data_IF_042698060568
#
_entry.id   IF_042698060568
#
_cell.length_a   1.000
_cell.length_b   1.000
_cell.length_c   1.000
_cell.angle_alpha   90.00
_cell.angle_beta   90.00
_cell.angle_gamma   90.00
#
_symmetry.space_group_name_H-M   'P 1'
#
loop_
_entity.id
_entity.type
_entity.pdbx_description
1 polymer ?
#
# COMPACT_ATOMS: atom_id res chain seq x y z
N UNK A 1 -26.23 47.69 6.01
CA UNK A 1 -25.15 46.85 5.51
C UNK A 1 -23.87 46.01 6.22
N UNK A 2 -24.18 45.14 6.25
CA UNK A 2 -23.40 43.73 7.33
C UNK A 2 -22.60 43.30 6.31
N UNK A 3 -21.16 43.96 6.28
CA UNK A 3 -20.53 42.51 5.55
C UNK A 3 -20.14 41.16 6.28
N UNK A 4 -20.43 40.71 5.55
CA UNK A 4 -20.44 38.87 6.25
C UNK A 4 -18.51 38.85 5.88
N UNK A 5 -17.60 38.71 6.16
CA UNK A 5 -16.68 38.26 6.60
C UNK A 5 -16.70 36.75 6.42
N UNK A 6 -16.81 35.86 5.48
CA UNK A 6 -16.15 34.80 5.39
C UNK A 6 -14.72 34.50 5.92
N UNK A 7 -14.44 33.95 7.61
CA UNK A 7 -13.37 33.66 7.34
C UNK A 7 -13.06 31.85 7.09
N UNK A 8 -12.06 31.96 6.27
CA UNK A 8 -11.47 30.35 5.90
C UNK A 8 -10.50 30.11 7.32
N UNK A 9 -11.35 29.12 7.36
CA UNK A 9 -10.72 28.70 9.04
C UNK A 9 -10.41 27.27 9.15
N UNK A 10 -10.44 26.68 7.68
CA UNK A 10 -9.98 25.39 7.39
C UNK A 10 -8.48 25.06 7.53
N UNK A 11 -7.94 25.78 7.32
CA UNK A 11 -6.28 25.67 7.81
C UNK A 11 -5.72 25.22 9.13
N UNK A 12 -6.28 25.11 9.97
CA UNK A 12 -5.65 25.70 11.22
C UNK A 12 -5.17 24.28 12.06
N UNK A 13 -6.74 23.30 11.74
CA UNK A 13 -6.34 21.43 12.23
C UNK A 13 -5.76 20.83 11.41
N UNK A 14 -4.70 21.30 10.66
CA UNK A 14 -3.78 20.05 9.78
C UNK A 14 -2.50 20.35 10.17
N UNK A 15 -2.09 20.99 10.67
CA UNK A 15 -0.70 21.81 11.10
C UNK A 15 -0.61 20.51 12.15
N UNK A 16 -1.02 20.18 13.32
CA UNK A 16 -0.70 19.75 14.81
C UNK A 16 -0.69 18.29 14.53
N UNK A 17 -0.65 17.52 13.28
CA UNK A 17 -0.12 15.84 13.07
C UNK A 17 0.39 15.47 12.17
N UNK A 18 0.78 15.96 11.32
CA UNK A 18 1.94 14.82 10.58
C UNK A 18 2.58 13.95 10.82
N UNK A 19 2.66 12.69 10.26
CA UNK A 19 3.36 12.09 10.18
C UNK A 19 4.12 11.51 9.12
N UNK A 20 5.65 11.46 9.42
CA UNK A 20 6.49 11.19 8.28
C UNK A 20 6.76 10.21 7.69
N UNK A 21 6.35 10.04 5.83
CA UNK A 21 6.32 8.32 5.20
C UNK A 21 7.65 7.96 5.15
N UNK A 22 7.85 6.75 5.37
CA UNK A 22 9.28 6.38 5.00
C UNK A 22 9.12 6.31 3.89
N UNK A 23 8.79 6.34 2.63
CA UNK A 23 8.94 6.85 1.69
C UNK A 23 9.72 8.29 1.28
N UNK A 24 9.36 8.66 2.12
CA UNK A 24 9.80 10.23 1.57
C UNK A 24 11.06 10.57 1.17
N UNK A 25 12.28 9.96 2.20
CA UNK A 25 13.46 9.96 1.62
C UNK A 25 13.69 9.33 0.03
N UNK A 26 13.29 8.57 -0.14
CA UNK A 26 12.63 7.98 -1.60
C UNK A 26 12.86 8.92 -2.41
N UNK A 27 11.70 9.28 -2.19
CA UNK A 27 10.99 10.41 -3.18
C UNK A 27 11.85 11.70 -3.95
N UNK A 28 12.59 12.10 -2.22
CA UNK A 28 13.29 13.03 -2.06
C UNK A 28 14.81 12.78 -3.30
N UNK A 29 15.45 11.75 -2.93
CA UNK A 29 16.67 11.11 -3.11
C UNK A 29 16.56 11.09 -5.48
N UNK A 30 15.11 10.62 -5.68
CA UNK A 30 15.15 10.42 -6.96
C UNK A 30 14.47 11.79 -7.51
N UNK A 31 13.90 12.90 -7.48
CA UNK A 31 13.85 14.37 -7.67
C UNK A 31 15.13 14.92 -7.70
N UNK A 32 16.65 14.59 -7.38
CA UNK A 32 17.09 14.78 -7.69
C UNK A 32 18.02 14.20 -9.28
N UNK A 33 18.00 12.73 -9.78
CA UNK A 33 18.11 12.39 -10.25
C UNK A 33 17.20 12.54 -11.65
N UNK A 34 15.76 12.39 -11.39
CA UNK A 34 15.05 12.53 -12.37
C UNK A 34 14.19 13.15 -12.37
N UNK A 35 14.15 13.90 -13.94
CA UNK A 35 13.33 15.16 -14.37
C UNK A 35 11.71 14.73 -13.49
N UNK A 36 11.35 13.79 -13.90
CA UNK A 36 9.71 13.31 -13.37
C UNK A 36 9.95 12.50 -12.48
N UNK A 37 9.20 12.85 -11.37
CA UNK A 37 8.51 11.91 -10.27
C UNK A 37 7.10 10.97 -10.03
N UNK A 38 6.59 10.34 -10.04
CA UNK A 38 5.33 9.59 -10.37
C UNK A 38 4.73 9.47 -9.04
N UNK A 39 4.31 9.94 -7.94
CA UNK A 39 3.76 9.80 -7.15
C UNK A 39 1.92 9.03 -6.88
N UNK A 40 2.01 7.72 -6.59
CA UNK A 40 0.55 7.18 -7.04
C UNK A 40 0.26 6.84 -5.99
N UNK A 41 -0.93 5.86 -5.40
CA UNK A 41 -1.49 5.35 -4.18
C UNK A 41 -3.10 4.89 -4.09
N UNK A 42 -3.82 4.64 -3.32
CA UNK A 42 -5.27 4.67 -2.90
C UNK A 42 -5.47 6.35 -2.60
N UNK A 43 -6.69 6.17 -2.84
CA UNK A 43 -7.32 8.06 -2.14
C UNK A 43 -7.33 7.87 -0.48
N UNK A 44 -7.30 9.25 -0.33
CA UNK A 44 -6.79 9.42 1.14
C UNK A 44 -5.73 8.73 1.88
N UNK A 45 -4.69 8.30 0.87
CA UNK A 45 -3.64 7.37 1.32
C UNK A 45 -2.32 8.79 1.74
N UNK A 46 -2.77 9.96 1.88
CA UNK A 46 -1.54 10.84 2.13
C UNK A 46 -0.46 11.67 1.18
N UNK A 47 -1.20 11.54 -0.20
CA UNK A 47 0.21 11.89 -1.26
C UNK A 47 0.42 13.18 -0.67
N UNK A 48 -0.66 14.09 -1.32
CA UNK A 48 -1.03 15.09 -0.97
C UNK A 48 -0.08 15.72 -0.08
N UNK A 49 -0.92 15.61 0.79
CA UNK A 49 0.43 15.77 2.63
C UNK A 49 1.54 15.23 2.34
N UNK A 50 2.04 14.55 2.19
CA UNK A 50 3.31 14.17 2.55
C UNK A 50 3.99 15.26 0.71
N UNK A 51 3.41 15.79 -0.12
CA UNK A 51 4.28 16.62 -1.00
C UNK A 51 4.11 17.72 -0.40
N UNK A 52 2.79 18.56 0.74
CA UNK A 52 2.97 20.08 1.57
C UNK A 52 3.51 19.76 2.90
N UNK A 53 4.09 18.58 3.25
CA UNK A 53 5.06 18.98 4.24
C UNK A 53 6.76 18.52 4.35
N UNK A 54 7.00 17.49 3.02
CA UNK A 54 8.10 17.03 3.36
C UNK A 54 8.77 18.05 2.92
N UNK A 55 10.56 18.38 3.01
CA UNK A 55 11.36 18.82 2.51
C UNK A 55 12.01 18.22 1.25
N UNK A 56 12.04 18.85 0.13
CA UNK A 56 11.78 19.82 -0.57
C UNK A 56 10.20 20.00 -1.15
N UNK A 57 9.46 19.59 -1.37
CA UNK A 57 8.35 19.59 -1.53
C UNK A 57 7.53 20.37 -0.98
N UNK A 58 7.60 20.71 0.04
CA UNK A 58 7.14 21.89 0.89
C UNK A 58 7.25 23.26 0.30
N UNK A 59 8.46 23.70 -0.50
CA UNK A 59 8.87 24.75 -0.79
C UNK A 59 8.50 24.72 -2.60
N UNK A 60 8.08 23.92 -3.33
CA UNK A 60 7.74 24.16 -4.35
C UNK A 60 6.45 24.29 -4.86
N UNK A 61 6.42 25.03 -5.97
CA UNK A 61 4.71 25.75 -6.72
C UNK A 61 4.11 24.36 -6.78
N UNK A 62 3.00 24.17 -5.76
CA UNK A 62 2.02 22.92 -6.14
C UNK A 62 0.58 23.42 -6.74
N UNK A 63 0.08 22.90 -7.52
CA UNK A 63 -1.17 23.23 -8.54
C UNK A 63 -1.50 21.73 -8.24
N UNK A 64 -3.11 22.14 -8.14
CA UNK A 64 -3.97 21.24 -7.90
C UNK A 64 -4.78 21.41 -9.12
N UNK A 65 -5.25 20.04 -10.05
CA UNK A 65 -6.17 20.24 -10.36
C UNK A 65 -7.69 19.96 -10.38
N UNK A 66 -7.81 19.86 -9.13
CA UNK A 66 -9.68 19.97 -8.07
C UNK A 66 -9.74 21.16 -8.41
N UNK A 67 -9.30 22.16 -8.57
CA UNK A 67 -9.10 23.64 -8.93
C UNK A 67 -9.62 23.68 -9.94
N UNK A 68 -10.83 24.01 -10.70
CA UNK A 68 -11.49 24.18 -11.90
C UNK A 68 -10.80 25.25 -12.68
N UNK A 69 -10.08 26.26 -12.27
CA UNK A 69 -9.12 27.81 -12.72
C UNK A 69 -7.59 27.12 -13.24
N UNK A 70 -7.34 26.30 -12.34
CA UNK A 70 -5.94 25.29 -12.69
C UNK A 70 -6.55 24.15 -14.04
N UNK A 71 -7.33 23.33 -13.50
CA UNK A 71 -7.79 22.97 -14.68
C UNK A 71 -7.79 23.18 -16.46
N UNK A 72 -8.95 24.24 -16.26
CA UNK A 72 -8.90 25.23 -17.47
C UNK A 72 -7.11 25.78 -18.27
N UNK A 73 -7.03 26.50 -17.05
CA UNK A 73 -5.20 26.58 -17.96
C UNK A 73 -4.30 25.53 -18.11
N UNK A 74 -4.49 24.12 -17.60
CA UNK A 74 -3.64 23.11 -18.13
C UNK A 74 -4.42 22.36 -19.21
N UNK A 75 -5.69 22.54 -19.50
CA UNK A 75 -6.25 22.38 -20.95
C UNK A 75 -5.67 23.09 -22.50
N UNK A 76 -5.89 24.81 -21.93
CA UNK A 76 -5.25 25.51 -22.73
C UNK A 76 -3.64 26.28 -23.04
N UNK A 77 -3.42 26.30 -21.79
CA UNK A 77 -2.12 27.07 -21.33
C UNK A 77 -1.51 26.46 -20.51
N UNK A 78 -1.20 25.19 -20.94
CA UNK A 78 -0.18 24.32 -19.86
C UNK A 78 1.62 24.39 -19.73
N UNK A 79 1.77 25.42 -20.21
CA UNK A 79 3.24 25.65 -19.96
C UNK A 79 3.08 26.80 -19.20
N UNK A 80 2.31 27.58 -18.71
CA UNK A 80 1.91 28.60 -18.01
C UNK A 80 1.69 28.16 -16.25
N UNK A 81 1.77 27.33 -16.40
CA UNK A 81 1.47 26.43 -14.92
C UNK A 81 2.60 26.44 -14.45
N UNK A 82 3.83 26.13 -14.86
CA UNK A 82 5.44 26.44 -14.60
C UNK A 82 6.03 27.80 -15.31
N UNK A 83 5.54 28.62 -15.31
CA UNK A 83 6.42 29.73 -15.78
C UNK A 83 6.73 30.18 -14.69
N UNK A 84 7.96 30.69 -15.10
CA UNK A 84 8.63 31.46 -13.18
C UNK A 84 9.54 30.57 -12.43
N UNK A 85 9.11 29.06 -13.02
CA UNK A 85 9.91 28.06 -11.56
C UNK A 85 10.13 27.12 -12.50
N UNK A 86 11.45 26.35 -12.24
CA UNK A 86 11.94 25.23 -12.40
C UNK A 86 11.67 23.97 -11.49
N UNK A 87 10.80 23.88 -10.67
CA UNK A 87 10.44 22.86 -9.94
C UNK A 87 8.76 22.94 -9.83
N UNK A 88 8.09 22.02 -10.19
CA UNK A 88 6.95 21.84 -9.56
C UNK A 88 6.24 20.93 -9.12
N UNK A 89 5.20 20.70 -8.56
CA UNK A 89 3.66 19.71 -8.28
C UNK A 89 2.62 20.03 -8.66
N UNK A 90 2.38 18.72 -9.79
CA UNK A 90 1.09 18.68 -10.36
C UNK A 90 0.14 17.49 -9.99
N UNK A 91 -0.83 17.81 -8.79
CA UNK A 91 -1.87 17.37 -8.49
C UNK A 91 -2.95 16.87 -8.89
N UNK A 92 -3.62 15.33 -8.70
CA UNK A 92 -4.51 14.94 -9.11
C UNK A 92 -4.52 15.19 -10.75
N UNK A 93 -3.70 14.63 -10.93
CA UNK A 93 -3.06 14.83 -12.92
C UNK A 93 -3.61 13.62 -13.73
N UNK A 94 -4.45 12.90 -13.34
CA UNK A 94 -5.44 12.58 -14.18
C UNK A 94 -6.92 12.72 -14.76
N UNK A 95 -7.34 14.20 -14.00
CA UNK A 95 -7.93 15.11 -14.10
C UNK A 95 -7.52 15.55 -15.71
N UNK A 96 -6.53 16.15 -15.81
CA UNK A 96 -5.67 16.65 -16.94
C UNK A 96 -4.95 15.98 -18.15
N UNK A 97 -4.85 14.80 -18.54
CA UNK A 97 -4.14 13.83 -18.95
C UNK A 97 -3.29 14.52 -20.09
N UNK A 98 -3.69 15.24 -20.80
CA UNK A 98 -3.40 15.80 -21.83
C UNK A 98 -2.26 16.90 -21.45
N UNK A 99 -2.09 17.29 -20.10
CA UNK A 99 -1.02 17.98 -19.43
C UNK A 99 0.11 16.97 -19.77
N UNK A 100 0.11 16.10 -20.06
CA UNK A 100 1.44 14.32 -19.99
C UNK A 100 2.10 15.38 -20.95
N UNK A 101 2.14 15.52 -22.26
CA UNK A 101 2.39 16.06 -23.46
C UNK A 101 3.14 17.26 -23.55
N UNK A 102 2.56 17.98 -22.39
CA UNK A 102 3.37 19.59 -22.42
C UNK A 102 4.29 19.27 -21.27
N UNK A 103 4.28 18.58 -20.08
CA UNK A 103 5.29 18.14 -19.17
C UNK A 103 6.67 17.29 -20.34
N UNK A 104 6.39 16.16 -21.02
CA UNK A 104 7.37 15.80 -22.00
C UNK A 104 7.95 16.97 -22.39
N UNK A 105 7.26 17.97 -23.22
CA UNK A 105 8.26 19.21 -24.31
C UNK A 105 9.27 19.92 -22.94
N UNK A 106 8.57 20.24 -22.11
CA UNK A 106 9.15 20.93 -20.64
C UNK A 106 10.08 20.29 -20.89
N UNK A 107 10.25 19.27 -20.20
CA UNK A 107 11.22 18.44 -20.13
C UNK A 107 12.46 18.26 -20.68
N UNK A 108 11.88 17.87 -22.57
CA UNK A 108 13.09 17.94 -23.50
C UNK A 108 13.95 18.95 -23.70
N UNK A 109 12.78 19.95 -23.43
CA UNK A 109 13.80 21.35 -23.47
C UNK A 109 14.48 22.04 -22.20
N UNK A 110 14.51 21.10 -21.25
CA UNK A 110 14.90 22.15 -20.20
C UNK A 110 15.09 20.79 -18.86
N UNK A 111 15.74 19.35 -19.46
CA UNK A 111 16.43 18.31 -19.04
C UNK A 111 16.90 18.27 -17.82
N UNK A 112 18.16 18.82 -17.82
CA UNK A 112 18.82 19.49 -16.61
C UNK A 112 18.47 19.84 -15.20
N UNK A 113 17.31 20.89 -15.55
CA UNK A 113 17.20 21.78 -14.15
C UNK A 113 15.82 21.79 -14.32
N UNK A 114 14.72 21.52 -14.77
CA UNK A 114 13.49 21.22 -14.47
C UNK A 114 13.04 19.68 -13.96
N UNK A 115 12.15 20.23 -12.90
CA UNK A 115 11.48 18.79 -12.00
C UNK A 115 10.19 18.78 -11.80
N UNK A 116 9.76 18.21 -11.77
CA UNK A 116 8.02 17.66 -11.75
C UNK A 116 7.72 16.12 -10.67
N UNK A 117 6.99 16.82 -10.36
CA UNK A 117 5.92 15.61 -9.13
C UNK A 117 5.22 15.80 -9.67
N UNK A 118 4.44 14.53 -10.41
CA UNK A 118 3.02 14.28 -10.70
C UNK A 118 2.26 13.60 -9.80
N UNK A 119 1.30 13.72 -8.94
CA UNK A 119 0.74 13.17 -7.93
C UNK A 119 -0.86 12.62 -8.43
N UNK A 120 -1.47 11.57 -7.95
CA UNK A 120 -3.07 11.52 -8.71
C UNK A 120 -2.97 10.30 -7.53
N UNK A 121 -4.45 9.92 -7.72
CA UNK A 121 -5.13 8.68 -6.88
C UNK A 121 -4.99 7.21 -8.49
N UNK A 122 -4.17 6.23 -7.67
CA UNK A 122 -4.15 5.00 -8.80
C UNK A 122 -5.36 5.09 -9.77
N UNK A 123 -5.24 5.59 -10.98
CA UNK A 123 -6.00 5.18 -12.39
C UNK A 123 -5.44 4.85 -12.94
N UNK A 124 -6.00 3.93 -13.64
CA UNK A 124 -4.88 2.81 -14.77
C UNK A 124 -5.20 3.52 -16.03
N UNK A 125 -5.92 4.72 -16.21
CA UNK A 125 -5.54 5.48 -17.33
C UNK A 125 -4.08 6.25 -17.21
N UNK A 126 -3.97 6.71 -16.05
CA UNK A 126 -2.89 7.42 -15.54
C UNK A 126 -1.44 6.69 -15.78
N UNK A 127 -1.66 5.61 -15.27
CA UNK A 127 -0.72 5.14 -15.37
C UNK A 127 0.27 4.71 -16.74
N UNK A 128 -0.92 3.95 -18.00
CA UNK A 128 -1.18 4.00 -19.23
C UNK A 128 -0.23 5.11 -20.04
N UNK A 129 -1.31 6.58 -20.11
CA UNK A 129 -0.90 7.48 -20.18
C UNK A 129 0.76 8.25 -20.17
N UNK A 130 0.99 8.16 -18.71
CA UNK A 130 2.04 8.47 -17.90
C UNK A 130 3.38 7.67 -18.40
N UNK A 131 3.08 6.40 -18.49
CA UNK A 131 3.88 5.05 -18.87
C UNK A 131 4.51 5.55 -20.52
N UNK A 132 3.06 5.98 -21.60
CA UNK A 132 3.52 6.12 -22.97
C UNK A 132 4.18 8.02 -22.82
N UNK A 133 3.72 8.43 -22.54
CA UNK A 133 4.17 9.97 -22.76
C UNK A 133 5.36 10.33 -22.33
N UNK A 134 5.93 9.31 -21.16
CA UNK A 134 7.50 9.75 -20.03
C UNK A 134 8.10 8.67 -20.01
N UNK A 135 7.76 7.67 -21.10
CA UNK A 135 8.76 6.82 -21.06
C UNK A 135 10.90 7.12 -21.03
N UNK A 136 11.28 6.47 -20.19
CA UNK A 136 12.69 7.01 -20.18
C UNK A 136 12.86 8.32 -19.35
N UNK A 137 11.79 8.82 -19.06
CA UNK A 137 11.93 10.57 -18.08
C UNK A 137 11.32 10.57 -16.90
N UNK A 138 11.08 9.39 -16.62
CA UNK A 138 9.71 9.60 -15.13
C UNK A 138 10.05 8.55 -14.42
N UNK A 139 10.37 8.07 -13.01
CA UNK A 139 10.28 7.10 -11.88
C UNK A 139 9.36 7.08 -11.10
N UNK A 140 8.15 5.67 -10.56
CA UNK A 140 7.32 5.73 -10.66
C UNK A 140 7.43 4.94 -8.65
N UNK A 141 6.74 5.97 -8.38
CA UNK A 141 6.56 5.38 -6.24
C UNK A 141 5.05 5.32 -6.21
N UNK A 142 4.78 4.57 -5.66
CA UNK A 142 3.23 3.83 -4.96
C UNK A 142 3.22 4.52 -3.56
N UNK A 143 2.26 5.01 -2.78
CA UNK A 143 2.81 5.20 -1.44
C UNK A 143 1.35 4.21 -0.86
N UNK A 144 1.48 3.93 0.10
CA UNK A 144 0.56 2.71 0.53
C UNK A 144 -0.18 3.14 2.06
N UNK A 145 -1.27 2.64 2.41
CA UNK A 145 -1.74 2.94 3.89
C UNK A 145 -0.17 2.67 4.99
N UNK A 146 -0.73 3.94 5.96
CA UNK A 146 0.84 3.89 6.45
C UNK A 146 1.16 2.15 7.21
N UNK A 147 2.24 1.90 7.83
CA UNK A 147 2.78 0.97 9.18
C UNK A 147 2.64 1.91 10.57
N UNK A 148 2.81 0.75 11.65
CA UNK A 148 2.25 1.35 12.75
C UNK A 148 3.54 2.35 13.14
N UNK A 149 4.71 1.91 12.59
CA UNK A 149 5.76 2.71 12.55
C UNK A 149 5.70 4.46 12.04
N UNK A 150 4.92 4.46 10.77
CA UNK A 150 4.70 5.62 10.48
C UNK A 150 3.84 6.49 11.00
N UNK A 151 2.58 5.53 11.81
CA UNK A 151 1.86 6.60 12.78
C UNK A 151 2.35 6.54 14.18
N UNK A 152 2.96 6.12 14.89
CA UNK A 152 3.70 6.21 15.81
C UNK A 152 5.03 7.57 15.72
N UNK A 153 5.43 7.93 13.87
CA UNK A 153 6.42 8.70 13.99
C UNK A 153 7.59 8.18 14.42
N UNK A 154 7.85 6.55 13.92
CA UNK A 154 9.01 6.11 14.52
C UNK A 154 10.39 5.67 13.07
N UNK A 155 10.98 5.54 12.80
CA UNK A 155 12.10 4.93 11.73
C UNK A 155 11.70 3.63 11.40
N UNK A 156 12.10 2.99 10.08
CA UNK A 156 11.90 2.00 9.79
C UNK A 156 12.84 0.75 10.77
N UNK A 157 12.67 -0.54 10.73
CA UNK A 157 13.44 -1.71 11.49
C UNK A 157 14.83 -1.66 10.73
N UNK A 158 15.80 -1.62 11.52
CA UNK A 158 16.90 -1.39 10.68
C UNK A 158 17.39 -2.78 10.38
N UNK A 159 16.68 -3.22 11.49
CA UNK A 159 17.27 -5.33 11.04
C UNK A 159 16.57 -5.70 10.02
N UNK A 160 15.65 -5.30 9.40
CA UNK A 160 14.87 -5.65 8.55
C UNK A 160 15.82 -5.81 7.20
N UNK A 161 16.58 -4.61 6.80
CA UNK A 161 17.88 -4.18 6.06
C UNK A 161 19.16 -5.36 6.07
N UNK A 162 18.93 -5.60 7.39
CA UNK A 162 20.20 -6.89 7.67
C UNK A 162 20.09 -8.34 7.68
N UNK A 163 18.60 -8.61 7.18
CA UNK A 163 18.23 -9.84 6.90
C UNK A 163 18.70 -10.61 5.32
N UNK A 164 18.86 -9.98 4.91
CA UNK A 164 19.84 -10.16 3.73
C UNK A 164 21.11 -10.57 3.81
N UNK A 165 21.91 -10.20 4.54
CA UNK A 165 22.98 -10.37 5.10
C UNK A 165 23.18 -11.81 5.71
N UNK A 166 21.51 -12.30 6.39
CA UNK A 166 21.86 -13.01 7.42
C UNK A 166 22.25 -12.88 8.59
N UNK A 167 21.81 -11.63 9.06
CA UNK A 167 21.59 -10.82 10.26
C UNK A 167 20.36 -11.24 10.55
N UNK A 168 20.11 -12.17 12.20
CA UNK A 168 18.69 -11.75 13.13
C UNK A 168 18.94 -11.26 14.04
N UNK A 169 17.37 -10.47 13.98
CA UNK A 169 17.48 -9.87 14.80
C UNK A 169 17.05 -10.74 16.32
N UNK A 170 18.11 -9.80 17.05
CA UNK A 170 18.10 -10.68 18.25
C UNK A 170 17.26 -9.95 19.66
N UNK A 171 16.56 -8.74 19.59
CA UNK A 171 15.73 -7.87 20.41
C UNK A 171 14.99 -6.80 19.12
N UNK A 172 13.96 -6.55 19.84
CA UNK A 172 13.31 -5.35 19.22
C UNK A 172 12.99 -4.21 19.95
N UNK A 173 12.87 -3.23 19.40
CA UNK A 173 12.34 -1.64 20.37
C UNK A 173 11.04 -2.19 21.59
N UNK A 174 11.27 -2.47 22.50
CA UNK A 174 10.23 -2.50 23.74
C UNK A 174 9.26 -1.49 23.75
N UNK A 175 7.83 -1.56 23.66
CA UNK A 175 7.07 -0.69 23.34
C UNK A 175 6.09 -0.14 24.70
N UNK A 176 5.69 1.07 25.10
CA UNK A 176 5.72 1.48 26.63
C UNK A 176 4.01 0.61 26.90
N UNK A 177 3.02 0.17 25.41
CA UNK A 177 1.98 -0.34 25.85
C UNK A 177 1.75 -1.87 24.50
N UNK A 178 1.35 -2.79 25.26
CA UNK A 178 1.01 -3.44 24.13
C UNK A 178 0.14 -2.94 23.29
N UNK A 179 0.12 -3.48 21.87
CA UNK A 179 -0.62 -3.08 20.95
C UNK A 179 -1.71 -4.60 20.37
N UNK A 180 -2.61 -4.38 20.23
CA UNK A 180 -3.71 -5.97 20.56
C UNK A 180 -3.84 -5.57 18.62
N UNK A 181 -3.54 -6.67 17.94
CA UNK A 181 -3.28 -6.79 16.10
C UNK A 181 -4.77 -7.06 15.68
N UNK A 182 -5.74 -7.28 16.92
CA UNK A 182 -6.95 -7.27 16.15
C UNK A 182 -7.58 -6.36 16.07
N UNK A 183 -7.39 -5.29 16.97
CA UNK A 183 -8.10 -3.86 17.38
C UNK A 183 -7.54 -3.40 16.04
N UNK A 184 -6.19 -2.93 15.52
CA UNK A 184 -4.97 -2.64 14.84
C UNK A 184 -5.93 -3.20 13.50
N UNK A 185 -6.65 -4.33 13.27
CA UNK A 185 -7.35 -4.95 11.96
C UNK A 185 -8.34 -4.28 11.87
N UNK A 186 -9.39 -3.92 12.97
CA UNK A 186 -10.30 -3.69 12.40
C UNK A 186 -10.18 -1.70 12.24
N UNK A 187 -9.56 -1.39 13.01
CA UNK A 187 -9.77 0.23 13.02
C UNK A 187 -8.50 0.57 11.42
N UNK A 188 -7.75 -0.21 10.91
CA UNK A 188 -6.95 0.30 10.07
C UNK A 188 -5.54 1.16 9.91
N UNK A 189 -5.33 1.07 8.96
CA UNK A 189 -4.12 2.25 8.53
C UNK A 189 -4.23 3.67 7.62
N UNK A 190 -5.09 3.68 7.17
CA UNK A 190 -5.48 4.80 6.65
C UNK A 190 -4.96 6.29 7.21
N UNK A 191 -4.41 7.44 6.78
CA UNK A 191 -3.73 8.56 7.65
C UNK A 191 -5.07 9.12 8.52
N UNK A 192 -6.52 9.32 7.85
CA UNK A 192 -7.46 10.09 8.29
C UNK A 192 -8.09 9.49 9.67
N UNK A 193 -7.59 8.10 9.91
CA UNK A 193 -7.97 7.29 10.91
C UNK A 193 -7.40 7.86 12.45
N UNK A 194 -5.85 8.36 12.27
CA UNK A 194 -5.49 8.97 13.00
C UNK A 194 -6.23 10.34 13.69
N UNK A 195 -7.04 10.77 13.61
CA UNK A 195 -7.21 11.49 13.95
C UNK A 195 -9.18 11.32 15.32
N UNK A 196 -9.13 9.84 14.97
CA UNK A 196 -10.81 9.51 14.52
C UNK A 196 -10.52 8.41 16.22
N UNK A 197 -10.40 8.79 17.87
CA UNK A 197 -10.59 8.17 18.50
C UNK A 197 -11.37 7.03 18.93
N UNK A 198 -12.77 6.88 18.33
CA UNK A 198 -14.03 6.31 18.96
C UNK A 198 -14.40 5.18 17.67
N UNK A 199 -14.58 4.30 17.79
CA UNK A 199 -14.37 3.08 16.84
C UNK A 199 -16.09 3.22 16.03
N UNK A 200 -17.15 3.90 16.44
CA UNK A 200 -18.10 4.18 15.73
C UNK A 200 -17.72 5.42 14.74
N UNK A 201 -16.62 6.45 14.80
CA UNK A 201 -16.53 6.94 13.95
C UNK A 201 -15.48 6.74 12.85
N UNK A 202 -14.48 5.62 13.07
CA UNK A 202 -13.94 4.70 12.16
C UNK A 202 -14.82 3.84 11.55
N UNK A 203 -15.79 3.16 12.04
CA UNK A 203 -17.05 2.65 10.90
C UNK A 203 -17.58 3.49 9.92
N UNK A 204 -17.94 4.79 10.78
CA UNK A 204 -18.97 5.47 9.76
C UNK A 204 -17.75 6.33 8.67
N UNK A 205 -16.23 6.27 9.32
CA UNK A 205 -15.40 6.82 8.18
C UNK A 205 -15.47 6.00 6.63
N UNK A 206 -15.02 4.27 7.07
CA UNK A 206 -14.86 3.24 6.35
C UNK A 206 -16.24 3.74 5.25
N UNK A 207 -17.39 3.81 5.97
CA UNK A 207 -18.96 3.51 5.15
C UNK A 207 -18.40 4.51 3.98
N UNK A 208 -18.72 6.11 4.57
CA UNK A 208 -18.36 6.90 3.60
C UNK A 208 -17.37 7.18 2.87
N UNK A 209 -15.60 6.15 2.97
CA UNK A 209 -14.73 5.83 2.00
C UNK A 209 -15.31 5.13 0.84
N UNK A 210 -16.21 3.78 1.22
CA UNK A 210 -16.78 2.85 0.49
C UNK A 210 -17.30 3.25 -0.53
N UNK A 211 -18.47 3.92 0.14
CA UNK A 211 -19.52 4.94 -0.78
C UNK A 211 -18.97 6.27 -1.72
N UNK A 212 -18.20 7.22 -1.05
CA UNK A 212 -17.23 8.09 -2.24
C UNK A 212 -16.94 7.34 -3.24
N UNK A 213 -16.11 6.32 -2.83
CA UNK A 213 -14.98 5.73 -3.59
C UNK A 213 -15.85 5.04 -4.56
N UNK A 214 -17.09 4.35 -4.58
CA UNK A 214 -17.20 3.00 -5.03
C UNK A 214 -18.53 4.46 -6.12
N UNK A 215 -19.25 5.17 -5.22
CA UNK A 215 -20.01 6.00 -6.77
C UNK A 215 -19.47 6.89 -7.24
N UNK A 216 -18.41 7.68 -7.15
CA UNK A 216 -18.02 9.03 -7.95
C UNK A 216 -16.75 8.32 -8.62
N UNK A 217 -15.48 7.48 -7.74
CA UNK A 217 -14.10 7.50 -8.63
C UNK A 217 -14.71 6.32 -9.94
N UNK A 218 -15.54 5.01 -9.46
CA UNK A 218 -15.70 4.01 -10.37
C UNK A 218 -16.45 4.24 -11.36
N UNK A 219 -17.86 5.25 -11.00
CA UNK A 219 -18.21 5.71 -11.91
C UNK A 219 -17.83 6.26 -13.38
N UNK A 220 -16.84 7.18 -13.02
CA UNK A 220 -16.42 7.72 -13.91
C UNK A 220 -15.24 6.60 -14.87
N UNK A 221 -14.83 5.85 -14.23
CA UNK A 221 -13.95 5.15 -15.32
C UNK A 221 -14.80 4.12 -15.96
N UNK A 222 -16.20 4.07 -16.21
CA UNK A 222 -17.47 3.84 -17.33
C UNK A 222 -17.13 2.10 -17.09
N UNK A 223 -16.76 1.20 -16.27
CA UNK A 223 -16.28 -0.02 -16.20
C UNK A 223 -17.29 -0.52 -15.23
N UNK A 224 -18.13 -0.01 -13.92
CA UNK A 224 -19.01 -0.52 -13.08
C UNK A 224 -20.52 0.04 -14.02
N UNK A 225 -21.17 -1.51 -14.25
CA UNK A 225 -22.56 -1.39 -14.62
C UNK A 225 -23.52 -1.51 -13.48
N UNK A 226 -23.33 -2.15 -12.37
CA UNK A 226 -23.88 -2.53 -11.34
C UNK A 226 -23.23 -1.84 -10.32
N UNK A 227 -23.03 -0.81 -9.17
CA UNK A 227 -22.88 -0.37 -8.35
C UNK A 227 -22.71 -1.95 -6.81
N UNK A 228 -24.07 -2.70 -6.68
CA UNK A 228 -24.59 -3.51 -5.68
C UNK A 228 -23.94 -4.73 -6.42
N UNK A 229 -23.39 -5.29 -7.56
CA UNK A 229 -22.76 -6.38 -7.52
C UNK A 229 -21.39 -6.34 -7.62
N UNK A 230 -20.63 -4.58 -7.73
CA UNK A 230 -19.45 -4.57 -7.51
C UNK A 230 -19.15 -4.71 -5.84
N UNK A 231 -19.99 -4.48 -4.75
CA UNK A 231 -19.83 -4.12 -3.35
C UNK A 231 -19.96 -5.59 -3.35
N UNK A 232 -20.55 -6.15 -3.57
CA UNK A 232 -20.65 -7.85 -3.12
C UNK A 232 -19.31 -8.24 -3.35
N UNK A 233 -18.89 -8.22 -4.88
CA UNK A 233 -17.42 -8.63 -4.80
C UNK A 233 -16.62 -8.05 -3.98
N UNK A 234 -16.67 -7.15 -3.45
CA UNK A 234 -15.37 -6.55 -2.75
C UNK A 234 -15.92 -7.06 -1.70
N UNK A 235 -16.73 -7.56 -0.83
CA UNK A 235 -16.72 -8.33 0.08
C UNK A 235 -16.70 -9.78 0.24
N UNK A 236 -17.07 -10.22 -0.79
CA UNK A 236 -16.30 -11.94 -0.80
C UNK A 236 -14.73 -11.69 -0.70
N UNK A 237 -14.44 -11.03 -1.70
CA UNK A 237 -13.01 -10.96 -1.70
C UNK A 237 -12.19 -10.59 -0.65
N UNK A 238 -12.85 -9.37 0.29
CA UNK A 238 -11.97 -9.00 1.36
C UNK A 238 -12.35 -10.59 2.81
N UNK A 239 -13.51 -11.10 2.40
CA UNK A 239 -13.64 -12.37 3.06
C UNK A 239 -13.11 -13.88 2.87
N UNK A 240 -11.43 -13.57 1.76
CA UNK A 240 -10.51 -14.43 1.43
C UNK A 240 -9.56 -13.37 1.25
N UNK A 241 -9.26 -12.36 1.62
CA UNK A 241 -8.08 -11.80 2.28
C UNK A 241 -6.73 -12.63 2.92
N UNK A 242 -5.48 -12.82 2.41
CA UNK A 242 -4.90 -14.01 2.73
C UNK A 242 -4.74 -15.23 1.91
N UNK A 243 -5.81 -15.46 0.86
CA UNK A 243 -6.13 -16.71 0.44
C UNK A 243 -5.47 -16.89 -0.97
N UNK A 244 -5.68 -18.00 -1.66
CA UNK A 244 -5.79 -17.93 -2.43
C UNK A 244 -6.32 -17.95 -3.70
N UNK A 245 -6.49 -16.91 -4.60
CA UNK A 245 -7.90 -16.00 -5.69
C UNK A 245 -7.79 -17.31 -6.68
N UNK A 246 -9.23 -17.93 -6.40
CA UNK A 246 -9.86 -18.31 -7.56
C UNK A 246 -11.42 -17.53 -8.17
N UNK A 247 -10.36 -17.09 -9.32
CA UNK A 247 -11.76 -15.94 -10.04
C UNK A 247 -12.86 -16.37 -10.17
N UNK A 248 -13.29 -17.87 -10.85
CA UNK A 248 -14.32 -18.30 -11.12
C UNK A 248 -15.23 -18.63 -10.16
N UNK A 249 -14.71 -18.83 -8.62
CA UNK A 249 -15.16 -19.38 -7.74
C UNK A 249 -15.87 -17.88 -7.16
N UNK A 250 -14.92 -16.97 -7.06
CA UNK A 250 -15.34 -15.53 -6.75
C UNK A 250 -16.59 -14.93 -7.59
N UNK A 251 -16.73 -14.95 -9.03
CA UNK A 251 -17.39 -14.55 -10.05
C UNK A 251 -18.99 -15.54 -9.30
N UNK A 252 -19.13 -16.78 -8.88
CA UNK A 252 -19.89 -17.57 -8.99
C UNK A 252 -20.71 -16.99 -7.30
N UNK A 253 -20.35 -16.80 -6.44
CA UNK A 253 -20.30 -16.87 -5.16
C UNK A 253 -20.82 -14.98 -5.20
N UNK A 254 -20.46 -14.49 -5.54
CA UNK A 254 -21.01 -13.06 -6.37
C UNK A 254 -22.37 -12.81 -7.36
N UNK A 255 -22.55 -14.11 -7.88
CA UNK A 255 -23.65 -14.11 -8.50
C UNK A 255 -23.10 -13.18 -9.89
N UNK A 256 -22.22 -13.59 -10.48
CA UNK A 256 -21.25 -12.27 -11.54
C UNK A 256 -21.01 -13.57 -12.39
N UNK A 257 -21.09 -13.15 -14.24
CA UNK A 257 -20.30 -13.81 -15.18
C UNK A 257 -18.74 -13.35 -14.79
N UNK A 258 -18.26 -14.66 -15.35
CA UNK A 258 -16.96 -14.62 -15.38
C UNK A 258 -15.79 -13.49 -15.61
N UNK A 259 -15.83 -12.91 -17.11
CA UNK A 259 -15.77 -11.92 -17.52
C UNK A 259 -15.91 -10.35 -16.89
N UNK A 260 -17.15 -10.25 -16.13
CA UNK A 260 -17.71 -9.08 -15.66
C UNK A 260 -16.60 -9.55 -13.99
N UNK A 261 -16.62 -10.63 -13.16
CA UNK A 261 -15.62 -10.60 -12.33
C UNK A 261 -14.30 -10.29 -12.53
N UNK A 262 -13.67 -11.14 -13.39
CA UNK A 262 -12.75 -10.36 -14.01
C UNK A 262 -11.93 -8.77 -14.08
N UNK A 263 -13.21 -8.43 -14.79
CA UNK A 263 -13.00 -7.25 -14.92
C UNK A 263 -13.19 -6.28 -13.86
N UNK A 264 -13.99 -6.64 -12.49
CA UNK A 264 -14.04 -5.59 -11.24
C UNK A 264 -13.03 -6.37 -10.39
N UNK A 265 -12.62 -7.53 -10.48
CA UNK A 265 -11.21 -7.88 -9.74
C UNK A 265 -10.04 -6.91 -10.00
N UNK A 266 -10.15 -7.09 -11.78
CA UNK A 266 -8.75 -6.11 -11.82
C UNK A 266 -9.01 -4.45 -11.67
N UNK A 267 -10.03 -3.79 -11.76
CA UNK A 267 -10.61 -2.24 -11.75
C UNK A 267 -10.25 -2.45 -9.70
N UNK A 268 -10.39 -2.91 -9.20
CA UNK A 268 -9.97 -3.11 -7.70
C UNK A 268 -8.32 -3.04 -7.37
N UNK A 269 -7.93 -3.60 -8.74
CA UNK A 269 -6.19 -3.95 -8.02
C UNK A 269 -5.70 -2.77 -8.63
N UNK A 270 -5.98 -2.43 -10.17
CA UNK A 270 -5.61 -1.15 -10.23
C UNK A 270 -5.85 0.04 -9.56
N UNK A 271 -6.90 -0.05 -8.68
CA UNK A 271 -7.20 1.58 -7.63
C UNK A 271 -6.45 1.58 -6.37
N UNK A 272 -5.55 0.13 -6.26
CA UNK A 272 -4.98 0.42 -4.84
C UNK A 272 -5.60 -0.09 -3.96
N UNK A 273 -6.45 -0.86 -3.70
CA UNK A 273 -7.32 -1.20 -3.00
C UNK A 273 -6.69 -2.76 -2.16
N UNK A 274 -6.35 -3.95 -3.21
CA UNK A 274 -5.91 -4.79 -3.19
C UNK A 274 -4.73 -5.40 -4.18
N UNK A 275 -3.91 -6.14 -3.94
CA UNK A 275 -3.11 -6.78 -4.54
C UNK A 275 -2.94 -8.13 -4.54
N UNK A 276 -2.48 -8.67 -6.11
CA UNK A 276 -2.34 -10.41 -6.24
C UNK A 276 -1.26 -10.78 -5.45
N UNK A 277 -0.73 -11.66 -4.58
CA UNK A 277 0.66 -11.80 -4.46
C UNK A 277 1.16 -13.08 -5.36
N UNK A 278 1.71 -12.81 -6.06
CA UNK A 278 2.40 -14.33 -7.30
C UNK A 278 2.88 -15.36 -5.84
N UNK A 279 2.91 -16.60 -7.00
CA UNK A 279 3.52 -17.73 -6.13
C UNK A 279 5.25 -17.92 -6.72
N UNK A 280 5.76 -17.97 -5.14
CA UNK A 280 7.40 -18.32 -5.72
C UNK A 280 7.32 -19.58 -6.13
N UNK A 281 8.43 -19.41 -7.64
CA UNK A 281 8.86 -20.46 -7.99
C UNK A 281 10.38 -20.24 -8.26
N UNK A 282 11.27 -20.89 -8.94
CA UNK A 282 13.01 -20.47 -9.55
C UNK A 282 12.42 -21.08 -10.63
N UNK A 283 11.52 -21.38 -11.39
CA UNK A 283 11.05 -21.35 -13.00
C UNK A 283 9.90 -19.69 -12.70
N UNK A 284 10.52 -19.12 -13.61
CA UNK A 284 9.80 -17.56 -14.07
C UNK A 284 8.75 -18.02 -14.60
N UNK A 285 8.36 -18.72 -15.35
CA UNK A 285 7.52 -19.32 -16.09
C UNK A 285 6.19 -20.04 -15.33
N UNK A 286 6.95 -20.76 -14.83
CA UNK A 286 5.84 -21.12 -13.09
C UNK A 286 5.09 -20.63 -12.35
N UNK A 287 5.75 -19.19 -11.71
CA UNK A 287 5.06 -18.49 -11.37
C UNK A 287 4.04 -17.87 -11.53
N UNK A 288 3.84 -17.65 -13.25
CA UNK A 288 3.01 -16.92 -14.18
C UNK A 288 1.52 -17.94 -13.87
N UNK A 289 1.76 -18.98 -13.98
CA UNK A 289 0.90 -20.06 -14.07
C UNK A 289 0.03 -20.20 -12.68
N UNK A 290 0.43 -20.36 -11.80
CA UNK A 290 -0.11 -20.28 -10.38
C UNK A 290 -0.75 -19.60 -10.01
N UNK A 291 -2.02 -19.77 -9.31
CA UNK A 291 -3.12 -19.00 -8.58
C UNK A 291 -2.34 -17.86 -7.76
N UNK A 292 -2.81 -16.87 -7.75
CA UNK A 292 -1.88 -15.53 -6.38
C UNK A 292 -2.76 -16.09 -5.81
N UNK A 293 -2.23 -15.47 -3.89
CA UNK A 293 -3.43 -15.16 -2.99
C UNK A 293 -3.85 -13.84 -3.26
N UNK A 294 -4.63 -13.64 -2.50
CA UNK A 294 -5.12 -11.76 -2.87
C UNK A 294 -4.63 -11.87 -1.36
N UNK A 295 -4.54 -9.93 -1.59
CA UNK A 295 -4.43 -9.39 0.08
C UNK A 295 -4.64 -7.67 -0.66
N UNK A 296 -5.93 -7.48 0.38
CA UNK A 296 -6.39 -5.70 0.54
C UNK A 296 -4.86 -5.28 1.17
N UNK A 297 -4.89 -3.54 0.66
CA UNK A 297 -3.81 -3.33 0.88
C UNK A 297 -3.97 -2.25 2.22
N UNK A 298 -5.39 -2.53 3.04
CA UNK A 298 -5.56 -1.86 4.30
C UNK A 298 -5.88 -2.92 5.18
N UNK A 299 -5.91 -3.70 5.72
CA UNK A 299 -6.61 -4.73 6.90
C UNK A 299 -7.91 -4.15 7.55
N UNK A 300 -7.87 -3.17 7.72
CA UNK A 300 -9.52 -2.11 7.71
C UNK A 300 -10.28 -2.28 7.35
N UNK A 301 -10.04 -1.88 5.87
CA UNK A 301 -10.82 -2.07 4.89
C UNK A 301 -11.25 -3.41 4.66
N UNK A 302 -10.72 -4.02 4.85
CA UNK A 302 -11.09 -5.86 4.62
C UNK A 302 -11.71 -6.39 5.82
N UNK A 303 -11.62 -5.78 6.64
CA UNK A 303 -12.38 -5.86 8.25
C UNK A 303 -13.77 -5.50 8.46
N UNK A 304 -13.69 -4.33 8.03
CA UNK A 304 -15.13 -3.32 7.20
C UNK A 304 -16.26 -4.24 6.06
N UNK A 305 -15.46 -4.33 5.23
CA UNK A 305 -16.06 -5.02 4.21
C UNK A 305 -16.53 -6.64 4.47
N UNK A 306 -15.78 -7.71 5.29
CA UNK A 306 -15.90 -8.42 5.73
C UNK A 306 -16.64 -8.38 7.07
N UNK A 307 -17.39 -7.23 7.31
CA UNK A 307 -18.14 -7.18 8.18
C UNK A 307 -18.02 -7.41 9.55
N UNK A 308 -16.24 -7.43 10.10
CA UNK A 308 -16.11 -7.44 11.40
C UNK A 308 -15.73 -6.02 11.94
N UNK A 309 -16.27 -5.31 12.58
CA UNK A 309 -16.73 -4.05 13.03
C UNK A 309 -15.74 -3.76 14.79
N UNK A 310 -15.86 -5.00 15.02
CA UNK A 310 -14.59 -5.11 16.87
C UNK A 310 -14.18 -6.20 16.74
N UNK A 311 -12.89 -6.42 17.51
CA UNK A 311 -11.93 -6.97 17.47
C UNK A 311 -12.11 -8.09 18.34
N UNK A 312 -13.53 -8.27 19.18
CA UNK A 312 -14.01 -9.70 19.79
C UNK A 312 -14.70 -10.31 18.59
N UNK A 313 -15.50 -9.42 17.58
CA UNK A 313 -15.85 -9.80 16.60
C UNK A 313 -15.04 -10.87 15.48
N UNK A 314 -13.78 -9.97 15.65
CA UNK A 314 -12.83 -10.84 14.76
C UNK A 314 -12.02 -11.86 15.43
N UNK A 315 -11.57 -11.56 16.51
CA UNK A 315 -11.26 -13.34 17.12
C UNK A 315 -11.74 -14.22 16.87
N UNK A 316 -13.10 -14.23 17.22
CA UNK A 316 -14.17 -15.15 16.81
C UNK A 316 -14.13 -15.66 15.93
N UNK A 317 -13.70 -15.30 14.22
CA UNK A 317 -14.25 -15.15 13.20
C UNK A 317 -12.64 -16.18 12.40
N UNK A 318 -13.40 -16.74 11.58
CA UNK A 318 -12.36 -17.37 10.94
C UNK A 318 -11.16 -16.94 9.93
N UNK A 319 -11.85 -15.71 9.69
CA UNK A 319 -11.12 -14.73 9.06
C UNK A 319 -9.39 -14.22 9.36
N UNK A 320 -9.69 -13.87 10.73
CA UNK A 320 -9.03 -13.40 11.83
C UNK A 320 -7.27 -13.57 11.55
N UNK A 321 -6.89 -14.99 10.92
CA UNK A 321 -5.79 -15.34 10.41
C UNK A 321 -5.82 -14.82 9.69
N UNK A 322 -6.42 -14.46 8.32
CA UNK A 322 -6.33 -13.82 7.11
C UNK A 322 -5.82 -12.86 6.57
N UNK A 323 -6.96 -11.93 7.74
CA UNK A 323 -6.62 -10.69 7.94
C UNK A 323 -5.19 -10.13 8.60
N UNK A 324 -4.56 -11.05 9.98
CA UNK A 324 -3.28 -11.03 10.21
C UNK A 324 -2.41 -11.36 9.21
N UNK A 325 -2.50 -12.38 8.79
CA UNK A 325 -1.79 -11.88 7.24
C UNK A 325 -1.45 -10.79 6.43
N UNK A 326 -2.83 -10.11 6.34
CA UNK A 326 -2.80 -9.16 5.54
C UNK A 326 -2.33 -7.78 5.90
N UNK A 327 -2.16 -7.81 7.41
CA UNK A 327 -1.93 -6.52 8.39
C UNK A 327 -0.25 -6.80 8.36
N UNK A 328 0.21 -8.26 8.14
CA UNK A 328 1.78 -8.34 7.89
C UNK A 328 1.81 -8.12 6.63
N UNK A 329 1.18 -8.32 5.28
CA UNK A 329 1.59 -8.00 3.91
C UNK A 329 1.68 -6.59 4.08
N UNK A 330 0.90 -5.35 4.39
CA UNK A 330 1.02 -4.07 4.41
C UNK A 330 2.12 -3.39 4.52
N UNK A 331 2.52 -3.99 6.21
CA UNK A 331 4.32 -3.68 6.71
C UNK A 331 5.75 -3.94 5.64
N UNK A 332 5.16 -5.74 5.51
CA UNK A 332 6.38 -6.21 4.18
C UNK A 332 5.98 -5.15 3.06
N UNK A 333 4.83 -5.04 2.73
CA UNK A 333 4.68 -4.17 1.33
C UNK A 333 5.62 -2.94 1.21
N UNK A 334 5.14 -1.97 2.02
CA UNK A 334 5.93 -1.08 2.74
C UNK A 334 7.58 -1.11 2.87
N UNK A 335 7.98 -1.73 3.34
CA UNK A 335 9.31 -2.08 4.06
C UNK A 335 10.10 -2.49 2.69
N UNK A 336 9.43 -3.37 1.76
CA UNK A 336 9.77 -3.71 0.38
C UNK A 336 10.31 -2.89 -0.63
N UNK A 337 9.08 -1.70 -0.27
CA UNK A 337 9.60 -0.06 -1.20
C UNK A 337 10.48 1.04 -0.78
N UNK A 338 11.23 0.39 0.29
CA UNK A 338 12.70 0.90 0.90
C UNK A 338 13.44 0.81 0.09
N UNK A 339 13.77 -0.18 -0.71
CA UNK A 339 14.81 -0.88 -1.24
C UNK A 339 14.95 -0.60 -2.81
N UNK A 340 16.01 -0.14 -3.82
CA UNK A 340 16.47 -0.05 -4.98
C UNK A 340 17.63 -0.91 -5.58
N UNK A 341 16.74 -1.90 -6.18
CA UNK A 341 15.08 -2.10 -6.80
C UNK A 341 14.50 -2.67 -5.56
N UNK A 342 12.87 -2.20 -5.94
CA UNK A 342 12.03 -2.53 -5.03
C UNK A 342 12.02 -3.79 -4.80
N UNK A 343 12.37 -4.72 -3.41
CA UNK A 343 12.38 -6.57 -3.06
C UNK A 343 10.83 -6.94 -3.62
N UNK A 344 11.20 -8.23 -4.58
CA UNK A 344 9.86 -9.05 -4.70
C UNK A 344 9.64 -9.49 -3.93
N UNK A 345 8.04 -9.85 -3.65
CA UNK A 345 7.17 -10.43 -2.52
C UNK A 345 6.50 -11.49 -3.01
N UNK A 346 6.59 -12.97 -2.49
CA UNK A 346 5.74 -13.74 -3.72
C UNK A 346 5.05 -14.83 -2.08
N UNK A 347 4.49 -16.13 -2.58
CA UNK A 347 4.33 -16.53 -1.21
C UNK A 347 5.11 -17.77 -2.02
N UNK A 348 5.05 -19.34 -1.13
CA UNK A 348 5.42 -20.42 -1.67
C UNK A 348 4.73 -21.50 -1.37
N UNK A 349 4.05 -22.54 -1.78
CA UNK A 349 3.01 -23.83 -1.76
C UNK A 349 3.21 -24.41 -2.72
N UNK A 350 3.97 -25.85 -1.42
CA UNK A 350 3.88 -27.51 -2.65
C UNK A 350 2.81 -27.71 -3.12
N UNK A 351 2.73 -28.65 -3.90
CA UNK A 351 1.61 -29.51 -4.07
C UNK A 351 0.90 -30.48 -3.16
N UNK A 352 1.42 -30.93 -1.86
CA UNK A 352 1.77 -31.79 -0.77
C UNK A 352 0.63 -30.32 0.29
N UNK A 353 0.62 -29.37 0.11
CA UNK A 353 -0.09 -28.55 1.11
C UNK A 353 0.92 -27.51 1.94
N UNK A 354 2.04 -27.84 1.94
CA UNK A 354 3.06 -26.76 2.85
C UNK A 354 3.20 -25.68 2.09
N UNK A 355 2.61 -24.36 2.65
CA UNK A 355 3.21 -23.43 2.54
C UNK A 355 4.20 -22.43 2.99
N UNK A 356 4.13 -21.06 3.14
CA UNK A 356 5.52 -20.21 3.50
C UNK A 356 4.34 -18.38 2.99
N UNK A 357 4.07 -17.96 4.30
CA UNK A 357 3.14 -17.39 3.84
C UNK A 357 3.74 -15.80 2.77
N UNK A 358 4.97 -15.83 3.09
CA UNK A 358 5.67 -14.86 2.13
C UNK A 358 7.07 -14.93 1.92
N UNK A 359 7.47 -14.85 0.60
CA UNK A 359 8.96 -15.19 0.42
C UNK A 359 9.39 -13.81 -0.38
N UNK A 360 10.58 -12.87 0.02
CA UNK A 360 11.10 -11.94 -0.25
C UNK A 360 12.36 -12.02 -0.88
N UNK A 361 12.32 -11.66 -1.65
CA UNK A 361 13.58 -11.63 -2.80
C UNK A 361 14.45 -10.42 -2.73
N UNK A 362 15.66 -10.50 -2.70
CA UNK A 362 16.71 -9.54 -2.85
C UNK A 362 17.81 -10.23 -4.13
N UNK A 363 17.88 -10.24 -5.23
CA UNK A 363 18.85 -10.88 -6.25
C UNK A 363 18.51 -12.30 -6.02
N UNK A 364 20.22 -13.10 -5.30
CA UNK A 364 19.77 -14.40 -4.72
C UNK A 364 19.20 -14.53 -3.59
N UNK A 365 19.34 -13.79 -2.79
CA UNK A 365 19.20 -13.77 -1.46
C UNK A 365 17.52 -13.93 -1.26
N UNK A 366 17.45 -14.88 -0.29
CA UNK A 366 15.68 -14.88 0.15
C UNK A 366 15.37 -14.93 1.75
N UNK A 367 14.37 -14.07 1.89
CA UNK A 367 13.88 -14.89 3.42
C UNK A 367 12.49 -15.14 3.32
N UNK A 368 12.41 -16.18 4.00
CA UNK A 368 11.27 -16.58 4.19
C UNK A 368 10.18 -15.81 5.74
N UNK A 369 9.09 -15.94 5.23
CA UNK A 369 7.78 -15.17 6.07
C UNK A 369 6.81 -16.00 6.05
N UNK A 370 6.82 -16.87 7.67
CA UNK A 370 5.28 -17.55 8.24
C UNK A 370 4.74 -16.58 9.05
N UNK A 371 3.13 -16.52 9.12
CA UNK A 371 2.38 -15.52 9.84
C UNK A 371 1.52 -16.50 10.69
N UNK A 372 1.92 -16.08 11.99
CA UNK A 372 1.08 -16.99 13.19
C UNK A 372 0.04 -16.06 14.29
N UNK A 373 -1.30 -15.75 13.95
CA UNK A 373 -2.32 -15.35 14.83
C UNK A 373 -1.57 -16.21 16.46
N UNK A 374 -0.69 -16.13 17.18
CA UNK A 374 -0.35 -16.48 18.66
C UNK A 374 0.62 -15.71 19.42
N UNK A 375 0.15 -15.78 20.40
CA UNK A 375 1.19 -14.74 21.44
C UNK A 375 2.25 -15.77 21.72
N UNK A 376 2.40 -17.15 21.59
CA UNK A 376 3.27 -17.70 22.28
C UNK A 376 4.19 -18.86 21.25
N UNK A 377 4.44 -18.36 20.09
CA UNK A 377 4.99 -19.24 18.98
C UNK A 377 6.11 -20.35 19.17
N UNK A 378 6.18 -21.69 18.79
CA UNK A 378 6.71 -22.76 19.37
C UNK A 378 7.41 -23.21 18.48
N UNK A 379 8.88 -24.26 18.33
CA UNK A 379 9.45 -24.66 17.38
C UNK A 379 8.72 -25.66 15.94
N UNK A 380 7.59 -25.79 16.30
CA UNK A 380 6.42 -26.80 15.38
C UNK A 380 5.85 -25.52 14.82
N UNK A 381 5.80 -24.42 14.81
CA UNK A 381 5.52 -23.18 13.92
C UNK A 381 6.35 -22.99 13.10
N UNK A 382 7.49 -23.44 13.17
CA UNK A 382 8.56 -23.36 12.01
C UNK A 382 8.73 -24.03 10.99
N UNK A 383 7.94 -25.09 10.89
CA UNK A 383 7.73 -26.69 10.37
C UNK A 383 7.79 -26.25 8.92
N UNK A 384 7.15 -26.03 8.74
CA UNK A 384 7.00 -24.86 6.94
C UNK A 384 8.41 -24.01 6.33
N UNK A 385 9.05 -23.14 7.57
CA UNK A 385 10.25 -22.94 7.11
C UNK A 385 11.28 -23.34 7.00
N UNK A 386 11.68 -23.99 7.72
CA UNK A 386 12.68 -25.44 7.64
C UNK A 386 12.40 -26.50 6.15
N UNK A 387 11.23 -26.74 5.50
CA UNK A 387 11.07 -27.44 4.43
C UNK A 387 11.56 -26.54 2.88
N UNK A 388 11.04 -25.47 3.19
CA UNK A 388 11.43 -24.20 2.51
C UNK A 388 12.87 -24.00 2.36
N UNK A 389 13.35 -23.99 3.31
CA UNK A 389 15.12 -23.98 3.61
C UNK A 389 16.28 -24.65 2.84
N UNK A 390 15.24 -26.12 3.48
CA UNK A 390 16.02 -27.34 2.55
C UNK A 390 16.03 -27.45 1.44
N UNK A 391 14.44 -26.85 0.41
CA UNK A 391 14.51 -26.88 -0.90
C UNK A 391 15.29 -25.52 -1.36
N UNK A 392 15.57 -24.49 -0.94
CA UNK A 392 16.44 -23.17 -0.89
C UNK A 392 17.50 -23.05 -0.31
N UNK A 393 18.53 -23.52 -0.49
CA UNK A 393 19.44 -23.09 0.82
C UNK A 393 20.17 -21.43 0.73
N UNK A 394 19.26 -20.73 -0.53
CA UNK A 394 19.92 -19.79 -0.26
C UNK A 394 19.50 -18.84 0.58
N UNK A 395 18.48 -19.27 1.32
CA UNK A 395 17.44 -18.58 2.26
C UNK A 395 18.63 -17.64 3.24
N UNK A 396 18.47 -16.73 3.54
CA UNK A 396 19.62 -16.01 4.53
C UNK A 396 18.91 -16.03 5.87
N UNK A 397 17.51 -15.50 6.13
CA UNK A 397 16.47 -15.85 7.06
C UNK A 397 15.40 -16.49 7.24
N UNK A 398 14.73 -16.73 8.17
CA UNK A 398 13.47 -17.30 8.20
C UNK A 398 12.77 -16.23 9.29
N UNK A 399 11.29 -15.99 9.66
CA UNK A 399 11.09 -15.00 9.88
C UNK A 399 9.39 -16.13 10.39
N UNK A 400 9.22 -15.91 11.86
CA UNK A 400 8.03 -16.57 12.36
C UNK A 400 7.11 -15.74 13.11
N UNK A 401 6.52 -14.43 11.94
CA UNK A 401 5.27 -13.20 12.36
C UNK A 401 4.77 -13.65 13.78
N UNK A 402 4.50 -12.93 14.83
CA UNK A 402 3.36 -14.01 15.82
C UNK A 402 2.66 -12.80 16.80
N UNK A 403 1.89 -12.73 17.37
CA UNK A 403 0.75 -11.40 18.04
C UNK A 403 1.75 -11.28 19.48
N UNK A 404 2.29 -12.03 19.74
CA UNK A 404 2.78 -11.87 21.29
C UNK A 404 4.13 -11.01 21.09
N UNK A 405 4.90 -10.59 22.35
CA UNK A 405 5.64 -9.71 22.23
C UNK A 405 7.23 -9.94 22.70
N UNK A 406 7.39 -11.00 22.25
CA UNK A 406 8.69 -11.61 22.31
C UNK A 406 9.31 -11.96 21.60
N UNK A 407 10.99 -11.81 21.17
CA UNK A 407 11.70 -12.23 19.98
C UNK A 407 11.96 -13.80 20.92
N UNK A 408 12.65 -15.03 19.92
CA UNK A 408 12.55 -16.14 20.67
C UNK A 408 13.25 -16.81 19.16
N UNK A 409 14.46 -17.45 19.33
CA UNK A 409 15.15 -18.43 18.52
C UNK A 409 14.66 -19.63 17.96
N UNK A 410 13.73 -19.76 17.09
CA UNK A 410 13.80 -21.01 17.04
C UNK A 410 14.33 -22.24 15.95
N UNK A 411 15.64 -21.79 15.59
CA UNK A 411 16.38 -22.68 14.94
C UNK A 411 17.98 -20.99 14.65
N UNK A 412 18.98 -21.97 13.59
CA UNK A 412 19.94 -21.51 13.39
C UNK A 412 19.60 -19.97 12.73
N UNK A 413 18.40 -20.15 11.24
CA UNK A 413 18.34 -19.24 10.78
C UNK A 413 17.04 -18.99 10.99
N UNK A 414 16.57 -19.06 11.76
CA UNK A 414 14.83 -19.04 12.41
C UNK A 414 14.54 -18.17 13.75
N UNK A 415 14.08 -17.10 13.02
CA UNK A 415 13.81 -16.38 14.54
C UNK A 415 12.54 -15.85 14.53
N UNK A 416 11.32 -16.24 15.64
CA UNK A 416 9.82 -15.55 15.63
C UNK A 416 10.32 -14.00 16.21
N UNK A 417 9.42 -13.07 15.52
CA UNK A 417 9.45 -11.61 15.91
C UNK A 417 8.18 -11.30 15.74
N UNK A 418 7.72 -10.50 16.95
CA UNK A 418 5.91 -9.92 16.91
C UNK A 418 5.94 -9.14 16.14
N UNK A 419 5.05 -8.89 15.47
CA UNK A 419 4.77 -8.18 14.61
C UNK A 419 4.91 -6.86 14.61
N UNK A 420 4.71 -5.79 15.32
CA UNK A 420 5.02 -4.86 16.34
C UNK A 420 6.79 -4.89 16.00
N UNK A 421 7.29 -5.61 15.85
CA UNK A 421 9.14 -5.34 15.49
C UNK A 421 9.04 -5.03 13.85
N UNK A 422 7.98 -5.20 13.00
CA UNK A 422 7.95 -4.81 11.70
C UNK A 422 7.91 -2.93 11.69
N UNK A 423 7.20 -2.69 12.34
CA UNK A 423 6.60 -1.13 12.87
C UNK A 423 8.16 -0.33 13.06
N UNK A 424 9.42 -0.80 13.68
CA UNK A 424 10.82 -0.28 13.89
C UNK A 424 10.71 0.55 15.51
N UNK A 425 11.32 1.37 15.38
CA UNK A 425 11.49 2.09 16.51
C UNK A 425 12.74 2.52 17.29
#
# INVERSE_FOLDING_TARGET
MIIIQHMNDNHSHAELNYKPRWLASRIQAAVEDHPVVVLSGARQVGKSTLLQHESPFAEWRSVSFDDLNALRQAQNEPAELWAGTEQIILDEVQKAPALLSAVKQAVDRQRATRRFVLSGSANLLLMRQVSESLAGRSVYFRLFPMTLGEMEGAPPPEWFFRLFQGELPTAIPVRSAPVDPLASMVRGFMPPLLALARQDAVLQWWEGYVMTYLERDLRQLSQVESLPDFRRLMEILALRSGQLLNQTDVGRDAGLSQPTAHRYINLLEATCLFERLPAFARNRTKRLVKSPKLFFLDPGLAAFLAGHHTAENLRASREAGGLFETLVFLHLRVLSHLFTPNLRLSYWRTTTGHEVDFVIEQGRALVAVEVKLTDAPHYGDAENLRLFMEEYPETTAALLIHAGHEVKQLGEKIVAVPWTGLAGG
#
